data_IF_841237136100
#
_entry.id   IF_841237136100
#
_cell.length_a   1.000
_cell.length_b   1.000
_cell.length_c   1.000
_cell.angle_alpha   90.00
_cell.angle_beta   90.00
_cell.angle_gamma   90.00
#
_symmetry.space_group_name_H-M   'P 1'
#
loop_
_entity.id
_entity.type
_entity.pdbx_description
1 polymer ?
#
# COMPACT_ATOMS: atom_id res chain seq x y z
N UNK A 1 10.18 0.52 14.16
CA UNK A 1 8.50 -0.28 13.55
C UNK A 1 8.56 0.70 12.17
N UNK A 2 8.13 0.17 10.90
CA UNK A 2 7.90 0.93 10.16
C UNK A 2 6.45 0.63 9.26
N UNK A 3 5.95 2.06 8.52
CA UNK A 3 4.77 2.11 8.04
C UNK A 3 4.97 2.26 6.35
N UNK A 4 4.84 0.98 5.88
CA UNK A 4 4.99 1.32 3.99
C UNK A 4 3.45 1.80 3.44
N UNK A 5 3.71 2.59 2.49
CA UNK A 5 2.45 3.28 1.79
C UNK A 5 2.50 3.26 0.68
N UNK A 6 2.11 2.32 0.21
CA UNK A 6 1.89 2.38 -1.10
C UNK A 6 0.48 2.70 -1.90
N UNK A 7 0.32 3.79 -2.54
CA UNK A 7 -0.35 4.18 -3.38
C UNK A 7 -0.57 3.48 -4.72
N UNK A 8 -1.37 3.11 -5.30
CA UNK A 8 -1.81 2.75 -6.72
C UNK A 8 -2.95 2.82 -7.70
N UNK A 9 -2.71 2.96 -8.64
CA UNK A 9 -4.08 2.71 -9.79
C UNK A 9 -4.08 2.03 -10.51
N UNK A 10 -3.53 0.67 -10.62
CA UNK A 10 -3.27 -0.25 -11.07
C UNK A 10 -3.10 -1.90 -10.22
N UNK A 11 -4.63 -2.70 -11.29
CA UNK A 11 -4.73 -3.75 -10.12
C UNK A 11 -3.39 -4.63 -10.52
N UNK A 12 -2.83 -4.99 -11.88
CA UNK A 12 -1.37 -5.86 -12.01
C UNK A 12 -0.33 -5.58 -11.12
N UNK A 13 -0.24 -4.45 -10.05
CA UNK A 13 0.58 -4.34 -9.55
C UNK A 13 0.60 -4.67 -7.89
N UNK A 14 -0.57 -5.38 -7.76
CA UNK A 14 -0.88 -5.99 -6.42
C UNK A 14 0.22 -7.44 -6.14
N UNK A 15 0.85 -8.37 -6.89
CA UNK A 15 1.71 -9.20 -6.32
C UNK A 15 3.08 -8.85 -6.22
N UNK A 16 3.40 -7.48 -7.08
CA UNK A 16 4.47 -7.19 -6.98
C UNK A 16 4.76 -6.03 -5.12
N UNK A 17 3.38 -5.32 -4.92
CA UNK A 17 3.79 -4.86 -3.79
C UNK A 17 3.42 -5.57 -3.05
N UNK A 18 2.87 -6.63 -2.70
CA UNK A 18 2.91 -8.03 -2.00
C UNK A 18 4.26 -8.30 -1.61
N UNK A 19 4.81 -8.86 -2.86
CA UNK A 19 5.95 -9.20 -2.58
C UNK A 19 7.43 -8.79 -2.12
N UNK A 20 6.90 -7.12 -2.73
CA UNK A 20 8.18 -6.15 -2.01
C UNK A 20 7.49 -6.31 -0.52
N UNK A 21 6.73 -5.38 0.20
CA UNK A 21 6.11 -5.98 1.21
C UNK A 21 6.89 -7.38 1.93
N UNK A 22 6.58 -8.65 1.68
CA UNK A 22 7.02 -9.36 2.46
C UNK A 22 8.73 -9.99 1.99
N UNK A 23 9.57 -10.08 1.17
CA UNK A 23 10.90 -9.80 1.43
C UNK A 23 11.53 -9.23 2.03
N UNK A 24 11.13 -7.68 2.72
CA UNK A 24 12.01 -7.26 3.32
C UNK A 24 11.90 -7.92 4.81
N UNK A 25 13.62 -7.85 5.85
CA UNK A 25 13.52 -8.10 6.60
C UNK A 25 13.48 -7.37 8.12
N UNK A 26 12.42 -6.49 7.72
CA UNK A 26 12.00 -6.11 8.93
C UNK A 26 11.30 -6.40 10.01
N UNK A 27 11.10 -7.06 11.01
CA UNK A 27 10.29 -8.09 11.52
C UNK A 27 9.54 -6.94 12.26
N UNK A 28 9.11 -5.85 12.06
CA UNK A 28 7.91 -5.04 12.87
C UNK A 28 7.84 -3.99 11.74
N UNK A 29 6.97 -4.23 10.98
CA UNK A 29 6.15 -3.28 9.79
C UNK A 29 4.77 -3.82 9.37
N UNK A 30 3.98 -2.47 9.00
CA UNK A 30 2.66 -2.65 8.17
C UNK A 30 2.81 -2.10 6.81
N UNK A 31 1.70 -2.61 6.15
CA UNK A 31 1.39 -2.21 5.02
C UNK A 31 0.17 -1.53 4.88
N UNK A 32 0.16 -0.16 4.70
CA UNK A 32 -1.11 0.43 3.90
C UNK A 32 -0.50 0.45 2.70
N UNK A 33 -2.23 0.56 2.04
CA UNK A 33 -2.34 -0.15 0.37
C UNK A 33 -3.37 0.75 0.03
N UNK A 34 -3.14 2.13 -0.70
CA UNK A 34 -4.27 2.81 -1.26
C UNK A 34 -4.45 2.51 -2.77
N UNK A 35 -5.74 2.07 -3.11
CA UNK A 35 -6.10 1.91 -4.36
C UNK A 35 -6.92 3.39 -4.72
N UNK A 36 -6.36 4.35 -5.77
CA UNK A 36 -6.72 5.34 -5.77
C UNK A 36 -7.75 5.38 -7.27
N UNK A 37 -8.30 4.46 -7.70
CA UNK A 37 -9.11 3.99 -8.54
C UNK A 37 -10.67 3.71 -8.29
N UNK A 38 -11.36 4.44 -9.08
CA UNK A 38 -12.67 3.90 -8.53
C UNK A 38 -13.24 2.37 -9.08
N UNK A 39 -12.75 2.31 -9.91
CA UNK A 39 -13.09 1.01 -10.62
C UNK A 39 -12.14 -0.29 -10.25
N UNK A 40 -11.58 0.04 -9.36
CA UNK A 40 -10.71 -1.27 -8.74
C UNK A 40 -11.39 -2.48 -7.85
N UNK A 41 -11.41 -3.31 -8.41
CA UNK A 41 -11.54 -4.21 -7.14
C UNK A 41 -11.00 -4.38 -6.00
N UNK A 42 -11.17 -3.69 -4.85
CA UNK A 42 -11.05 -3.34 -3.03
C UNK A 42 -10.85 -5.07 -2.63
N UNK A 43 -11.81 -5.84 -3.10
CA UNK A 43 -12.37 -6.81 -2.72
C UNK A 43 -11.11 -8.14 -2.53
N UNK A 44 -10.57 -8.06 -4.06
CA UNK A 44 -9.35 -9.06 -4.70
C UNK A 44 -8.18 -8.57 -3.17
N UNK A 45 -7.72 -7.21 -3.31
CA UNK A 45 -6.75 -6.65 -2.19
C UNK A 45 -6.94 -7.24 -0.80
N UNK A 46 -8.27 -6.75 -0.45
CA UNK A 46 -8.32 -7.61 0.91
C UNK A 46 -8.40 -8.89 0.77
N UNK A 47 -8.77 -10.23 0.03
CA UNK A 47 -8.36 -11.49 -0.04
C UNK A 47 -7.18 -11.67 0.08
N UNK A 48 -6.07 -11.15 -0.80
CA UNK A 48 -4.76 -11.26 -0.75
C UNK A 48 -4.04 -10.71 0.36
N UNK A 49 -4.65 -9.83 0.84
CA UNK A 49 -4.21 -8.89 2.20
C UNK A 49 -4.38 -9.73 3.36
N UNK A 50 -5.08 -10.41 3.39
CA UNK A 50 -5.84 -11.70 4.43
C UNK A 50 -4.64 -12.91 4.61
N UNK A 51 -3.65 -13.32 3.52
CA UNK A 51 -2.63 -13.45 3.57
C UNK A 51 -1.43 -13.17 4.26
N UNK A 52 -1.39 -11.67 4.26
CA UNK A 52 -0.23 -11.46 4.72
C UNK A 52 -0.47 -10.61 6.34
N UNK A 53 0.73 -10.77 6.96
CA UNK A 53 0.47 -9.88 8.11
C UNK A 53 0.30 -8.40 8.45
N UNK A 54 -0.19 -7.88 9.02
CA UNK A 54 -0.15 -5.83 8.78
C UNK A 54 -0.17 -5.56 7.51
N UNK A 55 -1.67 -6.06 7.34
CA UNK A 55 -1.58 -5.46 5.71
C UNK A 55 -3.06 -4.34 5.90
N UNK A 56 -3.35 -3.44 5.64
CA UNK A 56 -4.52 -2.52 5.44
C UNK A 56 -4.54 -2.09 4.01
N UNK A 57 -5.87 -2.27 3.63
CA UNK A 57 -6.38 -1.56 2.11
C UNK A 57 -7.75 -0.50 2.77
N UNK A 58 -7.30 0.54 2.00
CA UNK A 58 -7.71 1.72 1.37
C UNK A 58 -7.97 1.50 0.50
N UNK A 59 -9.51 2.27 -0.19
CA UNK A 59 -9.83 2.70 -1.45
C UNK A 59 -9.91 4.09 -1.52
N UNK A 60 -9.64 5.25 -1.99
CA UNK A 60 -9.84 6.58 -2.46
C UNK A 60 -10.36 6.92 -3.45
N UNK A 61 -11.22 8.25 -3.81
CA UNK A 61 -12.13 8.27 -5.13
C UNK A 61 -10.68 9.03 -6.21
N UNK A 62 -11.02 9.15 -7.14
CA UNK A 62 -9.87 8.74 -8.32
C UNK A 62 -9.57 10.70 -8.34
N UNK A 63 -10.33 11.47 -7.34
CA UNK A 63 -10.10 12.51 -7.96
C UNK A 63 -9.30 13.31 -6.80
N UNK A 64 -8.70 12.06 -6.15
CA UNK A 64 -7.41 12.55 -4.70
C UNK A 64 -6.04 12.61 -5.37
N UNK A 65 -5.39 13.31 -5.39
CA UNK A 65 -3.66 13.52 -5.90
C UNK A 65 -3.30 12.75 -4.92
N UNK A 66 -2.25 12.46 -5.40
CA UNK A 66 -0.67 11.31 -5.74
C UNK A 66 -0.63 11.95 -3.53
N UNK A 67 -0.37 13.14 -3.49
CA UNK A 67 0.11 13.79 -2.05
C UNK A 67 -1.47 13.54 -0.72
N UNK A 68 -2.70 13.83 -1.34
CA UNK A 68 -3.49 13.15 -0.67
C UNK A 68 -3.80 12.09 0.04
N UNK A 69 -3.75 10.98 -0.95
CA UNK A 69 -3.30 9.32 -0.79
C UNK A 69 -2.47 9.18 0.19
N UNK A 70 -0.94 9.69 -0.18
CA UNK A 70 -0.14 9.81 1.00
C UNK A 70 -0.11 10.21 1.72
N UNK A 71 -0.60 11.45 2.50
CA UNK A 71 -0.94 12.14 3.50
C UNK A 71 -2.39 11.34 4.38
N UNK A 72 -3.20 10.95 3.75
CA UNK A 72 -4.13 9.94 4.29
C UNK A 72 -3.71 8.50 4.62
N UNK A 73 -2.96 7.93 3.90
CA UNK A 73 -1.97 6.67 4.75
C UNK A 73 -0.99 7.34 5.67
N UNK A 74 -0.71 8.36 5.54
CA UNK A 74 0.58 8.28 6.53
C UNK A 74 -0.84 8.97 8.44
N UNK A 75 -1.34 9.30 8.07
CA UNK A 75 -2.70 9.44 9.19
C UNK A 75 -3.28 7.81 9.41
N UNK A 76 -3.11 6.90 8.44
CA UNK A 76 -3.82 5.72 9.35
C UNK A 76 -2.75 4.98 9.60
N UNK A 77 -1.53 5.59 9.50
CA UNK A 77 0.02 5.08 9.72
C UNK A 77 0.17 5.09 11.43
N UNK A 78 0.59 3.66 11.93
CA UNK A 78 0.65 3.40 13.43
C UNK A 78 2.19 3.94 13.55
N UNK A 79 2.92 3.29 12.98
CA UNK A 79 4.72 3.95 12.96
C UNK A 79 5.29 5.04 12.08
N UNK A 80 5.89 6.03 12.92
CA UNK A 80 6.52 7.17 12.34
C UNK A 80 7.61 7.32 10.93
N UNK A 81 8.15 5.98 11.08
CA UNK A 81 8.64 5.84 9.56
C UNK A 81 7.91 5.44 8.13
N UNK A 82 8.06 6.16 7.57
CA UNK A 82 7.66 6.17 5.95
C UNK A 82 8.22 6.05 4.78
N UNK A 83 8.61 4.37 4.27
CA UNK A 83 9.49 4.22 3.60
C UNK A 83 8.47 4.06 2.24
N UNK A 84 8.69 5.47 1.72
CA UNK A 84 8.15 6.06 0.62
C UNK A 84 9.37 5.56 -0.59
N UNK A 85 9.06 4.97 -1.40
CA UNK A 85 10.47 4.41 -2.51
C UNK A 85 9.63 4.35 -3.88
N UNK A 86 9.71 5.62 -4.40
CA UNK A 86 9.08 5.95 -5.71
C UNK A 86 10.33 5.54 -6.57
N UNK A 87 10.61 4.24 -6.64
CA UNK A 87 12.48 4.32 -7.65
C UNK A 87 12.34 2.28 -7.36
N UNK A 88 12.06 1.47 -7.34
CA UNK A 88 11.85 0.22 -7.48
C UNK A 88 10.87 -0.56 -8.31
N UNK A 89 10.31 -0.17 -9.43
CA UNK A 89 9.41 -0.45 -10.32
C UNK A 89 9.95 -0.31 -11.82
N UNK A 90 11.43 -0.53 -11.88
CA UNK A 90 11.95 -1.16 -13.30
C UNK A 90 12.85 -2.45 -13.21
N UNK A 91 12.20 -3.41 -13.20
CA UNK A 91 12.10 -4.81 -13.29
C UNK A 91 11.05 -5.48 -14.49
#
# INVERSE_FOLDING_TARGET
MVSIICCTMRQHFMENAFRNYESQDYREKELIIILNRDDMDRSVWEARARRSSNVTVFQLPESMTLGECLNFGVEQAKYPYVANKQGFWNG
#
